data_IF_992571763889
#
_entry.id   IF_992571763889
#
_cell.length_a   1.000
_cell.length_b   1.000
_cell.length_c   1.000
_cell.angle_alpha   90.00
_cell.angle_beta   90.00
_cell.angle_gamma   90.00
#
_symmetry.space_group_name_H-M   'P 1'
#
loop_
_entity.id
_entity.type
_entity.pdbx_description
1 polymer ?
#
# COMPACT_ATOMS: atom_id res chain seq x y z
N UNK A 1 -36.99 -21.27 10.45
CA UNK A 1 -36.18 -21.73 12.58
C UNK A 1 -37.04 -20.76 13.13
N UNK A 2 -37.85 -20.92 14.13
CA UNK A 2 -38.91 -19.49 14.35
C UNK A 2 -37.99 -19.42 15.43
N UNK A 3 -38.27 -18.29 15.64
CA UNK A 3 -37.86 -17.23 16.79
C UNK A 3 -38.75 -17.52 18.08
N UNK A 4 -38.17 -17.99 19.38
CA UNK A 4 -38.78 -17.62 20.36
C UNK A 4 -39.99 -16.55 20.41
N UNK A 5 -41.20 -16.63 20.91
CA UNK A 5 -41.77 -15.45 21.21
C UNK A 5 -41.52 -14.65 22.60
N UNK A 6 -40.47 -14.21 22.40
CA UNK A 6 -39.84 -13.18 23.85
C UNK A 6 -41.09 -12.86 24.89
N UNK A 7 -41.62 -13.10 26.20
CA UNK A 7 -42.50 -12.88 27.04
C UNK A 7 -41.78 -12.02 27.89
N UNK A 8 -42.50 -10.46 28.50
CA UNK A 8 -42.16 -9.86 29.46
C UNK A 8 -40.96 -10.33 30.63
N UNK A 9 -41.75 -11.17 30.65
CA UNK A 9 -41.26 -12.03 31.90
C UNK A 9 -39.44 -12.74 32.05
N UNK A 10 -39.68 -12.76 30.81
CA UNK A 10 -38.56 -13.11 30.03
C UNK A 10 -37.04 -12.13 29.51
N UNK A 11 -37.41 -11.18 29.73
CA UNK A 11 -36.68 -9.64 29.37
C UNK A 11 -35.79 -10.03 29.71
N UNK A 12 -35.91 -9.93 31.67
CA UNK A 12 -34.24 -10.05 32.15
C UNK A 12 -33.25 -10.62 32.14
N UNK A 13 -33.62 -12.18 31.34
CA UNK A 13 -32.63 -13.55 31.08
C UNK A 13 -31.95 -13.00 29.65
N UNK A 14 -33.06 -12.64 28.85
CA UNK A 14 -32.51 -12.20 26.95
C UNK A 14 -31.66 -11.23 27.50
N UNK A 15 -31.81 -10.20 28.06
CA UNK A 15 -30.79 -8.62 28.37
C UNK A 15 -29.38 -9.37 29.02
N UNK A 16 -29.79 -9.84 30.01
CA UNK A 16 -28.59 -10.37 30.41
C UNK A 16 -27.50 -11.52 29.38
N UNK A 17 -28.27 -12.45 28.74
CA UNK A 17 -27.76 -12.99 27.98
C UNK A 17 -26.95 -11.98 26.73
N UNK A 18 -27.47 -10.83 25.89
CA UNK A 18 -26.98 -10.03 25.15
C UNK A 18 -26.15 -9.25 25.61
N UNK A 19 -26.15 -8.75 27.25
CA UNK A 19 -24.50 -8.71 27.61
C UNK A 19 -23.07 -9.01 27.78
N UNK A 20 -23.25 -10.55 27.92
CA UNK A 20 -22.76 -11.66 28.08
C UNK A 20 -22.09 -11.51 26.70
N UNK A 21 -22.45 -11.65 25.87
CA UNK A 21 -22.74 -12.18 24.22
C UNK A 21 -21.69 -10.83 23.91
N UNK A 22 -21.94 -9.49 24.52
CA UNK A 22 -21.58 -8.41 24.17
C UNK A 22 -19.62 -8.32 24.57
N UNK A 23 -20.03 -8.87 25.83
CA UNK A 23 -18.39 -9.00 26.80
C UNK A 23 -17.57 -9.82 25.85
N UNK A 24 -18.30 -10.94 25.44
CA UNK A 24 -17.53 -11.54 24.70
C UNK A 24 -16.88 -11.40 23.20
N UNK A 25 -17.59 -10.56 22.73
CA UNK A 25 -17.19 -9.91 21.69
C UNK A 25 -16.22 -8.54 21.60
N UNK A 26 -16.56 -8.23 23.05
CA UNK A 26 -15.21 -6.88 23.05
C UNK A 26 -14.16 -7.73 23.73
N UNK A 27 -14.57 -8.55 24.23
CA UNK A 27 -12.93 -9.46 24.34
C UNK A 27 -12.03 -10.23 23.15
N UNK A 28 -12.81 -10.78 22.57
CA UNK A 28 -12.12 -11.19 21.29
C UNK A 28 -11.90 -9.83 20.31
N UNK A 29 -12.48 -9.11 20.15
CA UNK A 29 -12.21 -7.65 19.49
C UNK A 29 -10.86 -7.03 20.34
N UNK A 30 -10.97 -7.38 21.92
CA UNK A 30 -9.31 -6.91 21.93
C UNK A 30 -8.13 -7.68 21.98
N UNK A 31 -8.57 -9.19 21.66
CA UNK A 31 -7.55 -10.47 21.35
C UNK A 31 -7.19 -10.66 19.91
N UNK A 32 -8.00 -9.74 19.28
CA UNK A 32 -7.77 -9.74 17.81
C UNK A 32 -7.21 -8.40 17.45
N UNK A 33 -7.16 -7.85 18.23
CA UNK A 33 -5.98 -6.08 18.02
C UNK A 33 -6.94 -4.95 17.42
N UNK A 34 -8.57 -5.09 17.86
CA UNK A 34 -9.29 -4.11 17.15
C UNK A 34 -9.79 -3.12 17.90
N UNK A 35 -9.38 -3.07 19.47
CA UNK A 35 -9.92 -2.24 20.41
C UNK A 35 -8.81 -1.52 21.16
N UNK A 36 -7.54 -2.00 20.88
CA UNK A 36 -6.05 -1.26 21.14
C UNK A 36 -6.70 -0.42 20.48
N UNK A 37 -6.55 0.95 20.97
CA UNK A 37 -6.61 2.05 20.40
C UNK A 37 -5.78 2.24 18.44
N UNK A 38 -5.90 2.83 17.93
CA UNK A 38 -5.68 3.65 16.52
C UNK A 38 -4.46 4.25 17.39
N UNK A 39 -3.35 3.98 18.18
CA UNK A 39 -2.00 4.58 17.45
C UNK A 39 -2.56 4.10 15.80
N UNK A 40 -3.10 4.79 15.52
CA UNK A 40 -1.60 5.68 14.37
C UNK A 40 -0.54 5.75 15.20
N UNK A 41 0.19 4.80 15.41
CA UNK A 41 2.05 4.98 15.63
C UNK A 41 1.74 5.19 14.35
N UNK A 42 2.48 6.69 14.38
CA UNK A 42 2.91 7.46 13.38
C UNK A 42 4.38 6.33 13.53
N UNK A 43 4.39 5.69 12.12
CA UNK A 43 5.16 4.09 11.82
C UNK A 43 6.41 5.19 12.40
N UNK A 44 6.84 4.33 13.58
CA UNK A 44 7.72 5.03 14.40
C UNK A 44 8.95 5.07 13.65
N UNK A 45 8.86 6.62 12.42
CA UNK A 45 10.14 7.14 11.48
C UNK A 45 11.37 6.49 11.77
N UNK A 46 11.68 4.89 11.54
CA UNK A 46 12.55 4.52 11.22
C UNK A 46 13.86 5.54 10.79
N UNK A 47 14.97 6.06 11.54
CA UNK A 47 16.04 6.86 10.68
C UNK A 47 16.81 5.89 10.05
N UNK A 48 17.37 5.40 8.96
CA UNK A 48 18.06 4.64 8.32
C UNK A 48 19.10 5.31 7.20
N UNK A 49 20.18 4.70 7.59
CA UNK A 49 21.26 5.69 6.70
C UNK A 49 21.74 5.07 5.49
N UNK A 50 22.23 5.58 4.74
CA UNK A 50 23.02 5.18 3.09
C UNK A 50 22.86 3.54 3.42
N UNK A 51 23.69 2.93 4.17
CA UNK A 51 23.74 1.74 3.95
C UNK A 51 22.95 0.64 4.19
N UNK A 52 22.02 0.96 5.00
CA UNK A 52 20.71 0.12 5.82
C UNK A 52 19.86 0.82 3.91
N UNK A 53 19.63 1.79 3.73
CA UNK A 53 18.65 1.92 2.65
C UNK A 53 19.25 0.95 1.02
N UNK A 54 20.54 1.23 1.06
CA UNK A 54 20.98 0.37 -0.10
C UNK A 54 20.63 -1.32 0.40
N UNK A 55 20.27 -1.55 1.15
CA UNK A 55 20.15 -2.45 1.35
C UNK A 55 18.37 -3.08 1.54
N UNK A 56 17.56 -2.11 1.84
CA UNK A 56 16.39 -2.28 1.44
C UNK A 56 15.88 -1.81 0.18
N UNK A 57 16.36 -0.82 -0.88
CA UNK A 57 16.19 -0.87 -1.71
C UNK A 57 16.68 -1.62 -2.93
N UNK A 58 17.46 -2.66 -2.42
CA UNK A 58 18.73 -3.67 -3.21
C UNK A 58 19.62 -3.17 -4.49
N UNK A 59 20.04 -1.43 -3.56
CA UNK A 59 20.77 -0.82 -4.84
C UNK A 59 22.44 -0.96 -4.31
N UNK A 60 23.27 -0.61 -5.26
CA UNK A 60 24.37 -0.22 -4.72
C UNK A 60 24.62 1.47 -4.20
N UNK A 61 25.52 1.56 -3.21
CA UNK A 61 25.60 2.79 -2.54
C UNK A 61 26.24 4.26 -3.93
N UNK A 62 26.65 3.98 -4.51
CA UNK A 62 26.80 4.54 -6.28
C UNK A 62 25.34 4.72 -6.80
N UNK A 63 24.75 4.00 -7.25
CA UNK A 63 23.15 4.22 -7.66
C UNK A 63 21.92 5.09 -6.89
N UNK A 64 21.80 4.57 -5.44
CA UNK A 64 21.16 5.31 -4.64
C UNK A 64 21.57 6.81 -4.54
N UNK A 65 23.40 7.67 -4.75
CA UNK A 65 23.43 8.79 -4.72
C UNK A 65 22.81 9.19 -5.82
N UNK A 66 22.90 8.10 -6.93
CA UNK A 66 22.34 8.80 -8.26
C UNK A 66 21.22 9.05 -8.29
N UNK A 67 19.99 7.89 -7.79
CA UNK A 67 18.92 7.77 -7.75
C UNK A 67 18.03 9.28 -7.00
N UNK A 68 19.06 9.80 -5.58
CA UNK A 68 18.66 10.64 -5.17
C UNK A 68 18.22 11.89 -5.98
N UNK A 69 19.59 12.23 -6.88
CA UNK A 69 19.63 13.14 -8.04
C UNK A 69 18.60 12.97 -9.28
N UNK A 70 18.04 11.92 -9.62
CA UNK A 70 16.91 11.82 -10.86
C UNK A 70 15.72 12.56 -10.73
N UNK A 71 15.61 12.90 -12.30
CA UNK A 71 14.92 13.89 -12.74
C UNK A 71 13.21 13.72 -12.65
N UNK A 72 13.22 12.23 -12.72
CA UNK A 72 11.67 11.92 -12.53
C UNK A 72 11.03 11.06 -11.89
N UNK A 73 11.37 11.01 -10.64
CA UNK A 73 11.64 10.16 -9.35
C UNK A 73 12.29 10.12 -8.51
N UNK A 74 13.19 11.32 -7.91
CA UNK A 74 14.31 10.93 -6.98
C UNK A 74 13.88 10.19 -5.44
N UNK A 75 14.64 9.42 -5.30
CA UNK A 75 14.79 8.71 -3.60
C UNK A 75 14.52 9.70 -2.67
N UNK A 76 13.66 9.78 -2.00
CA UNK A 76 13.44 10.03 -0.61
C UNK A 76 14.34 10.37 0.21
N UNK A 77 14.69 11.65 0.25
CA UNK A 77 16.37 11.78 1.26
C UNK A 77 16.36 13.07 2.14
N UNK A 78 16.53 13.25 3.32
CA UNK A 78 17.10 14.22 4.13
C UNK A 78 18.30 14.49 4.54
N UNK A 79 18.96 15.67 4.42
CA UNK A 79 20.32 15.62 4.56
C UNK A 79 20.30 16.87 5.80
N UNK A 80 21.22 16.46 6.77
CA UNK A 80 21.61 17.30 8.03
C UNK A 80 23.06 17.23 8.06
N UNK A 81 23.61 18.60 7.38
CA UNK A 81 25.08 18.77 7.23
C UNK A 81 26.11 17.89 6.56
N UNK A 82 27.04 16.96 6.54
CA UNK A 82 27.35 15.76 6.25
C UNK A 82 26.84 14.87 5.79
N UNK A 83 26.05 14.82 6.70
CA UNK A 83 24.76 12.96 6.63
C UNK A 83 23.67 13.42 5.84
N UNK A 84 23.37 11.74 5.34
CA UNK A 84 21.92 11.64 4.45
C UNK A 84 21.21 10.77 5.66
N UNK A 85 19.79 10.57 5.98
CA UNK A 85 18.82 10.34 6.43
C UNK A 85 17.75 9.76 5.18
N UNK A 86 17.46 8.70 6.02
CA UNK A 86 16.07 8.01 4.84
C UNK A 86 15.07 7.12 5.83
N UNK A 87 13.46 7.73 5.33
CA UNK A 87 12.69 6.89 6.30
C UNK A 87 12.65 6.03 5.89
N UNK A 88 12.53 4.70 6.89
CA UNK A 88 12.10 3.11 6.06
C UNK A 88 10.47 3.22 5.40
N UNK A 89 9.80 3.66 5.85
CA UNK A 89 8.80 4.13 5.55
C UNK A 89 8.76 4.48 4.04
N UNK A 90 9.36 5.80 3.72
CA UNK A 90 9.41 6.47 2.78
C UNK A 90 10.11 5.57 1.51
N UNK A 91 10.88 4.80 2.10
CA UNK A 91 11.60 3.80 0.92
C UNK A 91 10.67 3.20 0.73
N UNK A 92 10.30 2.32 1.47
CA UNK A 92 8.92 1.03 1.02
C UNK A 92 8.00 2.26 -0.07
N UNK A 93 7.28 3.14 0.46
CA UNK A 93 6.30 3.77 -0.02
C UNK A 93 6.62 3.90 -1.82
N UNK A 94 8.52 4.28 -1.90
CA UNK A 94 8.87 4.28 -3.15
C UNK A 94 8.88 3.10 -4.00
N UNK A 95 9.38 2.30 -3.43
CA UNK A 95 9.48 1.02 -4.50
C UNK A 95 8.14 0.64 -4.92
N UNK A 96 6.79 0.84 -3.65
CA UNK A 96 6.09 0.28 -4.04
C UNK A 96 5.08 1.37 -5.26
N UNK A 97 5.44 3.27 -5.39
CA UNK A 97 5.05 3.69 -6.54
C UNK A 97 6.20 3.58 -7.35
N UNK A 98 7.19 2.86 -7.58
CA UNK A 98 7.85 2.73 -8.62
C UNK A 98 7.95 1.44 -9.54
N UNK A 99 6.93 1.26 -9.11
CA UNK A 99 6.00 -0.13 -9.82
C UNK A 99 5.12 -0.09 -10.80
N UNK A 100 5.62 0.09 -11.88
CA UNK A 100 5.00 0.60 -13.32
C UNK A 100 4.17 -0.80 -14.02
N UNK A 101 3.67 -1.73 -13.64
CA UNK A 101 3.50 -2.52 -13.95
C UNK A 101 2.58 -3.79 -13.13
N UNK A 102 2.29 -2.92 -11.35
CA UNK A 102 1.85 -4.21 -10.71
C UNK A 102 -0.02 -4.04 -10.74
N UNK A 103 -0.54 -3.50 -11.72
CA UNK A 103 -1.76 -3.63 -12.54
C UNK A 103 -1.71 -4.30 -13.38
N UNK A 104 -2.10 -5.53 -13.95
CA UNK A 104 -2.56 -5.81 -15.15
C UNK A 104 -3.11 -4.56 -16.09
N UNK A 105 -2.17 -4.39 -17.13
CA UNK A 105 -2.91 -3.37 -18.18
C UNK A 105 -4.25 -3.61 -18.48
N UNK A 106 -5.29 -2.52 -18.34
CA UNK A 106 -6.54 -2.98 -18.87
C UNK A 106 -6.58 -3.31 -20.33
N UNK A 107 -7.69 -4.16 -20.54
CA UNK A 107 -7.78 -4.32 -21.86
C UNK A 107 -7.94 -3.33 -22.96
N UNK A 108 -8.01 -2.47 -22.24
CA UNK A 108 -8.06 -0.84 -22.96
C UNK A 108 -6.42 -0.41 -23.51
N UNK A 109 -5.37 0.03 -22.80
CA UNK A 109 -4.37 0.58 -22.78
C UNK A 109 -3.64 -1.18 -23.92
N UNK A 110 -3.89 -2.57 -23.76
CA UNK A 110 -3.27 -3.64 -24.47
C UNK A 110 -3.95 -3.37 -25.88
N UNK A 111 -4.83 -2.93 -26.51
CA UNK A 111 -5.46 -2.81 -27.22
C UNK A 111 -4.88 -2.00 -28.18
N UNK A 112 -5.05 -0.37 -27.23
CA UNK A 112 -3.85 1.06 -27.79
C UNK A 112 -2.98 0.34 -28.37
N UNK A 113 -1.80 -0.26 -27.33
CA UNK A 113 -0.46 -0.93 -27.52
C UNK A 113 -0.47 -1.61 -28.92
N UNK A 114 -1.14 -2.51 -29.05
CA UNK A 114 -0.97 -3.17 -30.85
C UNK A 114 -1.37 -2.20 -31.67
N UNK A 115 -2.37 -1.31 -31.78
CA UNK A 115 -2.99 -0.52 -32.43
C UNK A 115 -1.37 0.39 -33.22
N UNK A 116 -1.45 0.79 -31.64
CA UNK A 116 -0.04 1.93 -32.12
C UNK A 116 1.35 1.18 -33.00
N UNK A 117 1.24 0.09 -32.51
CA UNK A 117 2.72 -0.64 -33.49
C UNK A 117 2.04 -0.55 -34.81
N UNK A 118 1.06 -0.72 -35.29
CA UNK A 118 0.80 -0.81 -36.98
C UNK A 118 1.35 0.38 -37.62
N UNK A 119 2.09 0.87 -38.60
CA UNK A 119 2.79 1.46 -39.74
C UNK A 119 1.32 0.67 -40.60
N UNK A 120 0.96 2.05 -40.91
CA UNK A 120 0.32 1.78 -42.61
C UNK A 120 1.44 2.00 -43.90
N UNK A 121 1.52 1.07 -44.30
CA UNK A 121 2.33 0.72 -45.54
C UNK A 121 2.16 2.11 -46.67
N UNK A 122 2.92 2.83 -46.98
CA UNK A 122 2.31 3.53 -48.12
C UNK A 122 1.65 3.03 -49.56
N UNK A 123 0.75 3.31 -49.94
CA UNK A 123 0.03 3.21 -51.24
C UNK A 123 1.11 3.73 -52.44
N UNK A 124 2.09 2.81 -52.96
CA UNK A 124 2.54 2.66 -54.28
C UNK A 124 1.81 3.64 -55.00
N UNK A 125 1.71 5.31 -55.71
CA UNK A 125 1.48 5.37 -56.18
C UNK A 125 2.27 5.66 -57.37
N UNK A 126 1.81 4.15 -58.62
CA UNK A 126 2.34 4.05 -60.04
C UNK A 126 1.70 5.32 -60.58
N UNK A 127 2.49 6.49 -60.78
CA UNK A 127 1.73 7.65 -62.12
C UNK A 127 2.31 7.05 -62.81
N UNK A 128 1.21 6.90 -63.59
CA UNK A 128 2.06 6.76 -65.53
C UNK A 128 1.85 7.68 -66.64
#
# INVERSE_FOLDING_TARGET
MEAPTITFDQLPHVVGGLSEKLDRVLELLEKAGFTGHSKQSKPSRRLVYAKEACQIIGKSLSSLYRGIKAPNDPIPSYKRGKLLYFYEDELYAWIESGRKHSVAPSLAETAAAITAGMKRRPRGGYNF
#
